data_IF_211808650696
#
_entry.id   IF_211808650696
#
_cell.length_a   1.000
_cell.length_b   1.000
_cell.length_c   1.000
_cell.angle_alpha   90.00
_cell.angle_beta   90.00
_cell.angle_gamma   90.00
#
_symmetry.space_group_name_H-M   'P 1'
#
loop_
_entity.id
_entity.type
_entity.pdbx_description
1 polymer ?
#
# COMPACT_ATOMS: atom_id res chain seq x y z
N UNK A 1 22.92 40.98 -20.07
CA UNK A 1 22.50 40.76 -18.77
C UNK A 1 21.78 39.54 -19.36
N UNK A 2 21.39 38.38 -20.26
CA UNK A 2 20.98 37.28 -20.20
C UNK A 2 21.28 35.82 -19.48
N UNK A 3 22.52 36.36 -19.74
CA UNK A 3 23.71 34.82 -19.17
C UNK A 3 23.23 34.75 -17.70
N UNK A 4 23.03 35.73 -17.01
CA UNK A 4 22.75 35.49 -15.50
C UNK A 4 20.98 35.46 -14.87
N UNK A 5 20.46 36.25 -15.66
CA UNK A 5 18.79 35.65 -15.93
C UNK A 5 18.72 33.64 -16.20
N UNK A 6 19.21 33.58 -16.98
CA UNK A 6 19.22 32.24 -17.99
C UNK A 6 19.36 30.92 -16.73
N UNK A 7 20.81 31.61 -16.04
CA UNK A 7 21.51 30.80 -15.27
C UNK A 7 20.45 30.45 -13.87
N UNK A 8 19.83 31.48 -13.18
CA UNK A 8 19.20 31.51 -12.05
C UNK A 8 17.73 30.78 -12.13
N UNK A 9 17.74 30.94 -13.49
CA UNK A 9 15.79 30.21 -14.00
C UNK A 9 15.94 28.42 -14.35
N UNK A 10 17.19 28.44 -14.63
CA UNK A 10 17.66 26.75 -14.87
C UNK A 10 18.11 26.26 -13.71
N UNK A 11 18.37 26.80 -12.79
CA UNK A 11 18.83 26.60 -11.48
C UNK A 11 17.82 26.26 -10.32
N UNK A 12 16.68 27.31 -10.36
CA UNK A 12 15.16 26.65 -9.72
C UNK A 12 14.78 25.76 -10.50
N UNK A 13 14.43 25.75 -11.90
CA UNK A 13 13.93 24.25 -12.39
C UNK A 13 14.49 23.04 -12.13
N UNK A 14 15.73 23.18 -12.00
CA UNK A 14 16.42 21.84 -12.11
C UNK A 14 16.50 21.62 -10.20
N UNK A 15 16.50 22.29 -9.39
CA UNK A 15 16.55 22.19 -7.97
C UNK A 15 14.59 21.81 -7.53
N UNK A 16 13.81 22.75 -8.27
CA UNK A 16 12.46 21.97 -8.41
C UNK A 16 12.29 20.51 -8.80
N UNK A 17 13.01 20.11 -9.80
CA UNK A 17 12.67 18.46 -10.55
C UNK A 17 13.70 17.65 -9.53
N UNK A 18 14.52 17.90 -8.81
CA UNK A 18 15.11 17.47 -7.36
C UNK A 18 13.99 16.79 -6.52
N UNK A 19 13.92 18.24 -6.07
CA UNK A 19 12.70 17.69 -4.80
C UNK A 19 11.66 16.99 -5.40
N UNK A 20 11.22 17.10 -6.56
CA UNK A 20 10.03 16.40 -6.81
C UNK A 20 10.53 15.15 -6.80
N UNK A 21 11.36 14.34 -7.54
CA UNK A 21 12.53 13.14 -7.64
C UNK A 21 12.50 12.58 -6.15
N UNK A 22 13.40 13.19 -4.92
CA UNK A 22 13.21 12.87 -3.95
C UNK A 22 11.85 13.12 -3.20
N UNK A 23 10.87 13.45 -3.09
CA UNK A 23 9.40 13.40 -2.65
C UNK A 23 9.27 11.74 -3.60
N UNK A 24 9.27 11.49 -4.37
CA UNK A 24 8.49 10.59 -5.71
C UNK A 24 9.60 9.35 -4.92
N UNK A 25 11.09 9.17 -4.67
CA UNK A 25 11.61 7.99 -4.01
C UNK A 25 11.52 7.67 -2.75
N UNK A 26 10.79 9.24 -1.94
CA UNK A 26 10.61 8.63 -0.51
C UNK A 26 9.24 8.30 -0.41
N UNK A 27 8.29 8.70 -0.97
CA UNK A 27 7.02 8.15 -1.10
C UNK A 27 7.09 5.98 -1.61
N UNK A 28 8.05 6.08 -2.76
CA UNK A 28 8.15 4.95 -3.17
C UNK A 28 9.18 3.50 -1.90
N UNK A 29 9.60 4.53 -1.38
CA UNK A 29 10.68 3.66 -0.04
C UNK A 29 9.49 3.62 0.61
N UNK A 30 8.28 4.17 1.53
CA UNK A 30 7.51 4.13 2.23
C UNK A 30 6.16 3.09 1.90
N UNK A 31 5.80 3.42 0.48
CA UNK A 31 5.23 2.64 0.06
C UNK A 31 6.13 0.83 0.24
N UNK A 32 7.00 0.63 -0.17
CA UNK A 32 7.50 -0.49 -0.01
C UNK A 32 7.97 -1.27 1.54
N UNK A 33 8.01 -0.15 2.43
CA UNK A 33 8.48 -0.39 3.71
C UNK A 33 7.34 -0.57 4.32
N UNK A 34 5.89 -0.27 3.95
CA UNK A 34 4.60 -0.59 4.62
C UNK A 34 3.46 -1.05 3.78
N UNK A 35 3.41 -1.19 2.60
CA UNK A 35 2.49 -2.45 1.58
C UNK A 35 3.92 -3.68 1.94
N UNK A 36 3.05 -4.65 2.45
CA UNK A 36 4.19 -6.17 2.38
C UNK A 36 3.06 -7.27 1.82
N UNK A 37 3.31 -7.76 1.28
CA UNK A 37 2.32 -9.54 1.11
C UNK A 37 3.44 -10.17 0.79
N UNK A 38 3.06 -11.72 1.68
CA UNK A 38 3.45 -12.60 1.43
C UNK A 38 2.77 -13.70 1.06
N UNK A 39 3.35 -15.40 0.75
CA UNK A 39 2.95 -16.13 0.79
C UNK A 39 3.69 -17.21 1.66
N UNK A 40 2.68 -17.90 1.99
CA UNK A 40 3.40 -19.45 2.24
C UNK A 40 2.86 -20.50 2.49
N UNK A 41 3.39 -21.63 1.86
CA UNK A 41 2.76 -23.17 1.48
C UNK A 41 3.09 -23.85 2.42
N UNK A 42 2.29 -24.69 2.82
CA UNK A 42 1.93 -25.45 3.77
C UNK A 42 1.65 -26.77 3.14
N UNK A 43 1.94 -28.43 4.00
CA UNK A 43 1.93 -29.49 3.76
C UNK A 43 1.48 -29.71 5.07
N UNK A 44 -0.03 -30.22 5.32
CA UNK A 44 -0.69 -31.00 6.41
C UNK A 44 -1.44 -32.06 6.64
N UNK A 45 -1.29 -32.64 7.73
CA UNK A 45 -1.52 -34.03 7.62
C UNK A 45 -2.96 -34.37 8.26
N UNK A 46 -3.53 -35.49 8.05
CA UNK A 46 -4.28 -35.76 8.59
C UNK A 46 -4.67 -35.51 10.13
N UNK A 47 -5.33 -35.49 10.61
CA UNK A 47 -6.07 -34.99 12.23
C UNK A 47 -5.05 -33.79 12.86
N UNK A 48 -4.00 -33.08 12.15
CA UNK A 48 -3.17 -32.33 12.38
C UNK A 48 -3.85 -30.85 12.81
N UNK A 49 -3.56 -30.24 13.87
CA UNK A 49 -4.10 -28.81 14.51
C UNK A 49 -2.64 -27.88 14.05
N UNK A 50 -2.44 -27.16 13.27
CA UNK A 50 -1.63 -26.18 12.26
C UNK A 50 -2.35 -25.36 13.43
N UNK A 51 -1.29 -23.93 13.29
CA UNK A 51 -1.51 -22.91 13.96
C UNK A 51 -0.31 -21.70 13.47
N UNK A 52 -0.29 -20.95 12.32
CA UNK A 52 0.59 -20.11 12.19
C UNK A 52 0.38 -18.10 12.55
N UNK A 53 1.50 -18.01 13.09
CA UNK A 53 1.31 -16.39 13.85
C UNK A 53 1.38 -15.45 12.56
N UNK A 54 0.58 -14.84 12.52
CA UNK A 54 0.75 -13.72 11.53
C UNK A 54 0.60 -12.26 12.20
N UNK A 55 2.05 -11.84 11.81
CA UNK A 55 2.33 -10.61 12.57
C UNK A 55 1.73 -9.32 11.72
N UNK A 56 1.11 -8.65 12.18
CA UNK A 56 0.30 -7.29 11.85
C UNK A 56 1.19 -5.93 12.37
N UNK A 57 1.72 -5.66 11.49
CA UNK A 57 2.89 -4.44 11.39
C UNK A 57 2.43 -3.02 11.10
N UNK A 58 2.36 -2.34 12.18
CA UNK A 58 1.70 -0.83 11.73
C UNK A 58 2.06 -0.24 13.58
N UNK A 59 1.37 1.04 13.44
CA UNK A 59 1.17 2.14 14.15
C UNK A 59 0.08 1.49 15.47
N UNK A 60 0.28 1.39 16.54
CA UNK A 60 -0.51 0.93 17.57
C UNK A 60 -1.81 1.94 17.45
N UNK A 61 -3.08 1.39 17.63
CA UNK A 61 -4.26 1.89 17.75
C UNK A 61 -4.80 2.56 16.19
N UNK A 62 -4.30 2.11 15.10
CA UNK A 62 -4.35 2.17 13.98
C UNK A 62 -4.89 0.98 13.26
N UNK A 63 -6.33 1.31 12.96
CA UNK A 63 -7.19 -0.09 12.10
C UNK A 63 -6.55 -0.20 10.84
N UNK A 64 -5.76 -1.25 10.24
CA UNK A 64 -4.89 -1.81 9.06
C UNK A 64 -6.05 -2.95 8.86
N UNK A 65 -6.08 -2.61 6.78
CA UNK A 65 -6.87 -3.56 6.27
C UNK A 65 -6.23 -4.64 6.13
N UNK A 66 -6.44 -5.84 6.27
CA UNK A 66 -5.64 -6.95 6.30
C UNK A 66 -6.46 -7.84 5.13
N UNK A 67 -5.94 -8.37 4.40
CA UNK A 67 -6.65 -9.42 3.62
C UNK A 67 -5.94 -11.03 3.63
N UNK A 68 -6.72 -11.60 4.05
CA UNK A 68 -6.10 -13.27 4.15
C UNK A 68 -6.72 -14.20 3.50
N UNK A 69 -6.03 -14.32 2.51
CA UNK A 69 -6.54 -15.70 1.91
C UNK A 69 -5.57 -16.83 1.77
N UNK A 70 -6.60 -18.16 1.68
CA UNK A 70 -6.57 -19.56 2.26
C UNK A 70 -6.99 -19.92 0.92
N UNK A 71 -5.97 -21.07 1.00
CA UNK A 71 -6.47 -22.02 -0.73
C UNK A 71 -6.03 -23.36 -0.12
N UNK A 72 -6.78 -24.19 -0.05
CA UNK A 72 -6.50 -25.70 0.47
C UNK A 72 -7.08 -26.97 -0.55
N UNK A 73 -6.30 -28.24 -1.01
CA UNK A 73 -6.77 -29.01 -1.38
C UNK A 73 -7.41 -29.91 -1.28
N UNK A 74 -7.89 -29.64 0.19
CA UNK A 74 -8.78 -30.38 0.64
C UNK A 74 -9.76 -29.59 1.97
N UNK A 75 -11.24 -30.47 2.35
CA UNK A 75 -12.31 -29.52 2.98
C UNK A 75 -10.57 -30.15 4.75
N UNK A 76 -11.11 -28.47 4.99
CA UNK A 76 -10.54 -28.21 6.29
C UNK A 76 -11.12 -27.03 7.18
N UNK A 77 -11.69 -27.28 8.69
CA UNK A 77 -11.68 -25.90 9.45
C UNK A 77 -11.14 -25.18 10.01
N UNK A 78 -10.97 -23.90 9.41
CA UNK A 78 -10.29 -22.37 9.58
C UNK A 78 -10.65 -21.61 10.43
N UNK A 79 -9.96 -20.97 11.32
CA UNK A 79 -9.85 -20.57 12.43
C UNK A 79 -9.02 -19.04 12.58
N UNK A 80 -9.53 -18.40 12.71
CA UNK A 80 -8.58 -16.72 12.82
C UNK A 80 -8.98 -16.41 14.03
N UNK A 81 -7.84 -15.90 15.05
CA UNK A 81 -7.46 -15.83 16.41
C UNK A 81 -7.30 -14.68 16.47
N UNK A 82 -7.56 -13.54 17.39
CA UNK A 82 -6.23 -12.64 17.65
C UNK A 82 -5.25 -13.18 19.12
N UNK A 83 -4.31 -13.06 19.52
CA UNK A 83 -3.11 -13.66 20.38
C UNK A 83 -3.82 -13.93 21.60
N UNK A 84 -4.57 -13.44 21.97
CA UNK A 84 -5.31 -13.17 23.64
C UNK A 84 -6.13 -14.27 23.42
N UNK A 85 -7.08 -14.60 22.55
CA UNK A 85 -7.84 -15.31 22.13
C UNK A 85 -7.59 -16.74 22.03
N UNK A 86 -6.25 -16.91 21.22
CA UNK A 86 -5.16 -17.98 20.66
C UNK A 86 -5.18 -19.03 22.09
N UNK A 87 -4.16 -17.81 22.88
CA UNK A 87 -3.76 -18.32 24.40
C UNK A 87 -4.81 -19.38 25.25
N UNK A 88 -5.78 -18.42 25.50
CA UNK A 88 -7.07 -19.10 26.22
C UNK A 88 -6.99 -20.24 25.66
N UNK A 89 -6.93 -20.80 24.30
CA UNK A 89 -7.49 -22.21 23.47
C UNK A 89 -6.26 -23.18 23.43
N UNK A 90 -5.48 -22.60 23.08
CA UNK A 90 -3.83 -23.18 22.43
C UNK A 90 -3.40 -24.55 23.51
N UNK A 91 -4.41 -24.56 24.67
CA UNK A 91 -3.73 -25.31 25.34
C UNK A 91 -5.05 -26.68 25.60
N UNK A 92 -5.93 -26.47 24.83
CA UNK A 92 -6.95 -27.61 24.79
C UNK A 92 -6.89 -28.18 23.98
N UNK A 93 -6.25 -29.80 23.78
CA UNK A 93 -6.18 -30.74 23.39
C UNK A 93 -7.55 -30.99 21.57
N UNK A 94 -8.51 -30.52 22.32
CA UNK A 94 -9.74 -30.34 21.24
C UNK A 94 -9.80 -29.09 21.58
N UNK A 95 -9.88 -28.45 19.89
CA UNK A 95 -10.79 -27.50 19.53
C UNK A 95 -12.51 -27.63 19.11
N UNK A 96 -13.21 -27.56 20.38
CA UNK A 96 -14.58 -27.93 20.53
C UNK A 96 -15.02 -26.52 19.61
N UNK A 97 -16.11 -27.27 18.76
CA UNK A 97 -17.09 -26.41 18.59
C UNK A 97 -17.70 -24.74 19.09
N UNK A 98 -17.39 -25.16 20.37
CA UNK A 98 -18.11 -23.86 21.42
C UNK A 98 -17.21 -22.41 20.85
N UNK A 99 -15.91 -22.52 20.86
CA UNK A 99 -14.84 -21.59 20.35
C UNK A 99 -15.28 -20.86 18.92
N UNK A 100 -16.31 -21.06 18.31
CA UNK A 100 -16.96 -20.66 16.90
C UNK A 100 -16.86 -19.44 16.96
N UNK A 101 -17.73 -18.73 18.45
CA UNK A 101 -18.44 -17.54 18.50
C UNK A 101 -17.09 -16.62 19.42
N UNK A 102 -16.14 -17.03 19.54
CA UNK A 102 -15.26 -16.58 19.82
C UNK A 102 -14.42 -16.12 18.98
N UNK A 103 -14.08 -17.03 17.39
CA UNK A 103 -13.24 -16.30 16.44
C UNK A 103 -13.61 -15.44 15.82
N UNK A 104 -12.20 -14.18 15.61
CA UNK A 104 -12.34 -13.30 14.69
C UNK A 104 -12.80 -13.39 13.17
N UNK A 105 -12.45 -15.06 13.01
CA UNK A 105 -13.56 -15.21 11.57
C UNK A 105 -13.41 -16.63 11.40
N UNK A 106 -14.27 -17.54 11.28
CA UNK A 106 -14.90 -19.29 10.93
C UNK A 106 -15.36 -19.65 10.08
N UNK A 107 -14.95 -20.31 9.15
CA UNK A 107 -15.46 -21.21 7.53
C UNK A 107 -15.31 -22.58 8.20
N UNK A 108 -16.36 -23.33 8.40
CA UNK A 108 -16.43 -24.60 7.99
C UNK A 108 -15.97 -25.27 6.62
N UNK A 109 -15.61 -26.14 6.16
CA UNK A 109 -15.24 -27.05 4.74
C UNK A 109 -14.69 -26.09 4.13
N UNK A 110 -14.36 -25.50 3.50
CA UNK A 110 -13.94 -24.23 2.63
C UNK A 110 -12.34 -24.77 2.03
N UNK A 111 -12.41 -24.38 0.35
CA UNK A 111 -11.34 -25.31 -0.51
C UNK A 111 -10.40 -23.80 -0.84
N UNK A 112 -11.26 -22.45 -0.76
CA UNK A 112 -10.81 -21.40 -0.51
C UNK A 112 -11.62 -20.48 0.30
N UNK A 113 -10.51 -19.87 1.34
CA UNK A 113 -11.43 -19.01 2.01
C UNK A 113 -10.55 -17.41 1.82
N UNK A 114 -11.08 -16.00 1.71
CA UNK A 114 -10.85 -14.85 1.33
C UNK A 114 -12.00 -14.14 3.00
N UNK A 115 -10.59 -14.27 3.66
CA UNK A 115 -10.95 -12.76 4.86
C UNK A 115 -10.63 -11.66 4.65
N UNK A 116 -11.38 -10.65 4.76
CA UNK A 116 -11.30 -9.09 4.90
C UNK A 116 -11.44 -8.87 6.14
N UNK A 117 -10.71 -8.05 6.91
CA UNK A 117 -10.63 -7.77 8.16
C UNK A 117 -9.86 -6.43 8.70
N UNK A 118 -10.56 -5.79 9.41
CA UNK A 118 -9.87 -4.39 9.75
C UNK A 118 -9.19 -4.98 11.49
N UNK A 119 -8.01 -5.13 10.92
CA UNK A 119 -7.13 -5.44 12.48
C UNK A 119 -5.80 -4.20 12.92
N UNK A 120 -6.00 -4.40 14.37
CA UNK A 120 -4.83 -3.47 14.87
C UNK A 120 -3.84 -4.38 14.58
N UNK A 121 -2.33 -3.31 15.11
CA UNK A 121 -1.16 -4.09 15.07
C UNK A 121 -1.13 -5.30 16.21
N UNK A 122 -0.52 -6.63 15.93
CA UNK A 122 -0.57 -7.47 17.09
C UNK A 122 0.11 -8.77 15.85
N UNK A 123 -0.16 -10.05 16.79
CA UNK A 123 0.10 -11.31 16.24
C UNK A 123 -1.45 -11.30 16.01
N UNK A 124 -1.70 -12.55 14.98
CA UNK A 124 -3.25 -12.88 14.92
C UNK A 124 -2.60 -14.13 14.42
N UNK A 125 -3.53 -15.36 14.75
CA UNK A 125 -3.10 -17.15 14.88
C UNK A 125 -4.25 -17.74 14.11
N UNK A 126 -4.05 -17.68 13.44
CA UNK A 126 -4.51 -18.91 11.65
C UNK A 126 -4.58 -20.50 12.38
N UNK A 127 -5.28 -20.99 13.09
CA UNK A 127 -5.58 -22.47 13.47
C UNK A 127 -6.20 -23.08 12.39
N UNK A 128 -5.57 -23.88 11.51
CA UNK A 128 -5.96 -25.31 10.59
C UNK A 128 -6.55 -26.28 11.19
N UNK A 129 -7.83 -26.96 11.86
CA UNK A 129 -7.85 -28.24 11.87
C UNK A 129 -8.31 -29.50 10.62
N UNK A 130 -7.49 -30.09 10.24
CA UNK A 130 -7.55 -31.11 9.44
C UNK A 130 -8.31 -31.82 9.53
N UNK A 131 -9.58 -32.11 8.61
CA UNK A 131 -10.41 -33.51 8.83
C UNK A 131 -9.24 -35.04 9.28
N UNK A 132 -10.45 -36.01 9.41
CA UNK A 132 -9.78 -37.44 9.67
C UNK A 132 -8.74 -38.34 8.65
N UNK A 133 -8.16 -38.86 8.54
CA UNK A 133 -7.63 -39.77 7.59
C UNK A 133 -8.75 -39.88 6.58
N UNK A 134 -9.80 -41.20 7.27
CA UNK A 134 -11.28 -41.16 6.56
C UNK A 134 -12.13 -40.22 5.54
N UNK A 135 -11.41 -39.24 5.90
CA UNK A 135 -12.66 -38.19 5.38
C UNK A 135 -11.73 -37.09 4.07
N UNK A 136 -10.00 -37.10 4.14
CA UNK A 136 -9.31 -36.69 3.15
C UNK A 136 -9.40 -37.66 1.83
N UNK A 137 -9.29 -37.33 0.79
CA UNK A 137 -9.12 -37.81 -0.20
C UNK A 137 -8.07 -38.08 -0.49
N UNK A 138 -6.74 -37.58 0.30
CA UNK A 138 -5.07 -38.09 0.33
C UNK A 138 -4.65 -37.81 1.56
N UNK A 139 -3.87 -38.55 1.35
CA UNK A 139 -2.79 -38.62 2.59
C UNK A 139 -1.69 -37.03 3.46
N UNK A 140 -2.14 -35.92 2.46
CA UNK A 140 -1.65 -34.63 2.65
C UNK A 140 -2.57 -33.99 2.14
N UNK A 141 -2.59 -32.43 2.81
CA UNK A 141 -3.73 -31.80 2.06
C UNK A 141 -2.10 -30.17 1.96
N UNK A 142 -2.20 -29.92 0.65
CA UNK A 142 -1.58 -28.35 0.63
C UNK A 142 -2.28 -27.18 0.69
N UNK A 143 -1.84 -26.08 1.90
CA UNK A 143 -2.20 -25.59 1.74
C UNK A 143 -1.51 -23.62 1.46
N UNK A 144 -2.17 -22.82 1.12
CA UNK A 144 -1.07 -21.50 0.75
C UNK A 144 -2.03 -20.52 1.46
N UNK A 145 -1.13 -19.88 2.22
CA UNK A 145 -1.11 -18.40 3.09
C UNK A 145 -1.21 -17.37 2.28
N UNK A 146 -1.83 -16.55 1.83
CA UNK A 146 -1.55 -15.35 0.99
C UNK A 146 -1.71 -13.79 2.11
N UNK A 147 -1.20 -13.38 2.53
CA UNK A 147 -1.49 -12.33 3.33
C UNK A 147 -0.93 -11.31 2.90
N UNK A 148 -1.53 -10.19 2.87
CA UNK A 148 -1.79 -8.74 2.34
C UNK A 148 -1.94 -7.18 2.91
N UNK A 149 -1.23 -6.87 3.60
CA UNK A 149 -1.05 -5.65 4.53
C UNK A 149 -1.14 -4.53 3.55
N UNK A 150 -2.35 -3.41 3.58
CA UNK A 150 -2.37 -2.16 3.47
C UNK A 150 -2.69 -1.05 4.13
N UNK A 151 -2.02 -0.83 4.80
CA UNK A 151 -1.91 0.28 5.83
C UNK A 151 -2.08 1.79 5.11
N UNK A 152 -1.45 1.77 4.02
CA UNK A 152 -1.34 3.33 3.02
C UNK A 152 -2.26 3.29 2.07
N UNK A 153 -3.21 2.34 1.80
CA UNK A 153 -4.22 2.57 1.12
C UNK A 153 -5.35 3.68 1.52
N UNK A 154 -5.39 4.08 2.26
CA UNK A 154 -6.61 4.94 2.20
C UNK A 154 -5.40 6.71 2.27
N UNK A 155 -4.09 6.28 2.66
CA UNK A 155 -3.13 7.66 2.02
C UNK A 155 -2.95 7.67 0.84
N UNK A 156 -3.27 6.85 0.27
CA UNK A 156 -2.67 6.87 -1.48
C UNK A 156 -4.52 7.83 -2.09
N UNK A 157 -5.80 7.21 -1.74
CA UNK A 157 -6.47 8.03 -1.87
C UNK A 157 -6.38 9.56 -1.57
N UNK A 158 -5.89 9.63 -0.35
CA UNK A 158 -5.06 11.23 -0.07
C UNK A 158 -4.43 11.76 -1.15
N UNK A 159 -3.00 11.27 -1.65
CA UNK A 159 -2.18 11.65 -1.89
C UNK A 159 -2.58 12.06 -3.71
N UNK A 160 -3.19 10.75 -4.16
CA UNK A 160 -3.91 11.42 -5.33
C UNK A 160 -4.41 12.54 -5.69
N UNK A 161 -5.85 12.42 -4.56
CA UNK A 161 -6.72 13.79 -4.42
C UNK A 161 -5.80 14.88 -4.63
N UNK A 162 -4.81 15.12 -3.10
CA UNK A 162 -3.64 16.03 -3.33
C UNK A 162 -2.82 16.48 -4.88
N UNK A 163 -2.56 15.79 -5.33
CA UNK A 163 -1.66 15.43 -6.89
C UNK A 163 -2.49 16.08 -8.02
N UNK A 164 -3.97 15.82 -7.95
CA UNK A 164 -5.21 16.51 -8.69
C UNK A 164 -5.59 17.67 -8.41
N UNK A 165 -4.86 18.45 -7.13
CA UNK A 165 -5.06 19.94 -7.34
C UNK A 165 -3.89 20.46 -7.28
N UNK A 166 -2.86 19.77 -7.27
CA UNK A 166 -1.43 20.57 -7.19
C UNK A 166 -0.78 20.85 -8.96
N UNK A 167 -1.39 19.12 -9.25
CA UNK A 167 -0.83 19.57 -11.01
C UNK A 167 -1.48 20.86 -11.92
N UNK A 168 -2.56 20.75 -11.75
CA UNK A 168 -3.81 21.84 -12.27
C UNK A 168 -3.63 23.47 -11.76
N UNK A 169 -3.03 23.34 -10.53
CA UNK A 169 -2.38 24.60 -10.00
C UNK A 169 -1.18 25.11 -10.54
N UNK A 170 -0.02 24.23 -11.04
CA UNK A 170 1.05 24.03 -11.29
C UNK A 170 1.14 24.76 -12.95
N UNK A 171 0.17 23.65 -13.68
CA UNK A 171 -0.03 24.28 -15.23
C UNK A 171 -0.27 25.62 -15.08
N UNK A 172 -1.65 26.10 -14.61
CA UNK A 172 -2.09 27.23 -14.50
C UNK A 172 -0.62 28.52 -14.49
N UNK A 173 0.20 28.35 -13.35
CA UNK A 173 1.36 29.07 -13.14
C UNK A 173 2.12 29.21 -14.32
N UNK A 174 2.19 27.95 -14.67
CA UNK A 174 2.94 28.03 -15.77
C UNK A 174 2.75 29.05 -16.97
N UNK A 175 1.41 28.69 -17.57
CA UNK A 175 0.80 29.32 -18.17
C UNK A 175 0.95 30.93 -18.30
N UNK A 176 0.56 31.15 -16.55
CA UNK A 176 0.55 32.73 -16.58
C UNK A 176 1.63 32.87 -16.40
N UNK A 177 2.80 32.39 -16.12
CA UNK A 177 4.20 32.57 -16.16
C UNK A 177 4.83 33.20 -18.01
N UNK A 178 4.50 31.98 -18.79
CA UNK A 178 4.72 31.85 -19.80
C UNK A 178 3.92 33.06 -20.77
N UNK A 179 2.57 33.65 -20.60
CA UNK A 179 1.72 35.05 -20.92
C UNK A 179 2.75 35.64 -20.35
N UNK A 180 2.88 36.36 -19.36
CA UNK A 180 3.99 37.26 -19.27
C UNK A 180 5.16 37.48 -19.92
N UNK A 181 5.77 36.41 -19.99
CA UNK A 181 6.79 36.79 -20.79
C UNK A 181 6.74 36.59 -22.16
N UNK A 182 5.96 36.70 -22.96
CA UNK A 182 5.10 36.58 -24.32
C UNK A 182 4.69 38.13 -24.56
N UNK A 183 4.36 38.23 -23.00
CA UNK A 183 3.56 40.21 -23.16
C UNK A 183 4.90 41.09 -22.87
N UNK A 184 5.73 41.17 -22.06
CA UNK A 184 6.97 41.26 -21.82
C UNK A 184 8.19 41.32 -23.30
N UNK A 185 8.31 40.37 -23.30
CA UNK A 185 9.08 39.73 -25.20
C UNK A 185 8.46 41.12 -26.15
N UNK A 186 6.81 41.22 -26.47
CA UNK A 186 6.41 41.75 -27.00
C UNK A 186 6.42 43.30 -27.16
N UNK A 187 6.27 43.80 -25.61
CA UNK A 187 7.15 45.27 -25.18
C UNK A 187 8.01 45.86 -25.23
N UNK A 188 9.12 44.97 -25.15
CA UNK A 188 10.26 44.91 -25.99
C UNK A 188 10.74 45.45 -26.89
N UNK A 189 10.02 44.52 -28.13
CA UNK A 189 10.09 44.55 -29.76
C UNK A 189 9.66 45.50 -29.90
N UNK A 190 8.20 46.28 -29.40
CA UNK A 190 8.21 47.53 -29.97
C UNK A 190 8.88 48.63 -29.87
N UNK A 191 9.32 48.61 -28.35
CA UNK A 191 10.11 49.76 -27.71
C UNK A 191 11.33 49.70 -28.64
N UNK A 192 11.79 48.28 -28.91
CA UNK A 192 13.22 48.14 -29.68
C UNK A 192 12.78 49.19 -31.44
N UNK A 193 11.26 48.64 -32.00
CA UNK A 193 11.09 49.07 -33.27
C UNK A 193 10.98 50.54 -33.31
N UNK A 194 10.69 51.40 -32.02
CA UNK A 194 10.50 52.73 -32.13
C UNK A 194 12.09 53.69 -31.91
N UNK A 195 12.77 53.37 -31.61
CA UNK A 195 14.55 53.29 -31.32
C UNK A 195 14.60 54.11 -32.85
N UNK A 196 15.49 55.16 -33.12
CA UNK A 196 16.06 55.91 -34.05
C UNK A 196 17.28 55.10 -34.47
N UNK A 197 17.47 54.84 -35.52
CA UNK A 197 18.55 54.05 -36.28
C UNK A 197 19.83 53.89 -35.67
N UNK A 198 20.10 55.52 -34.74
CA UNK A 198 21.42 55.45 -34.35
C UNK A 198 21.15 55.19 -32.83
N UNK A 199 20.47 54.73 -32.00
CA UNK A 199 19.88 54.33 -31.26
C UNK A 199 19.93 52.68 -30.55
N UNK A 200 20.03 52.40 -32.63
CA UNK A 200 19.72 50.62 -32.41
C UNK A 200 21.04 50.02 -32.59
N UNK A 201 22.00 50.66 -32.70
CA UNK A 201 23.23 50.47 -33.11
C UNK A 201 24.66 50.34 -31.86
N UNK A 202 24.22 51.30 -31.29
CA UNK A 202 24.65 51.62 -29.68
C UNK A 202 23.98 50.19 -28.83
#
# INVERSE_FOLDING_TARGET
MDKIFQCGVKRRRSLFIIILLVILLLSIYILNKYMYSYRENYTLKPNEVFAEPVEVKGAPGVGIPTKLYFQMSELADIYVFDEQTYWKYYNKADFPESYYDDAVAFQRSAKKIEVEMSTTPGVLYVVVKMPSEEKMTAPSASASLYVEYKPLEPFLYMLTLLDAILIPLLLLRVYVLGKKTKVLRMQLSLDLDSLSDEDRVR
#
